data_IF_192300126109
#
_entry.id   IF_192300126109
#
_cell.length_a   1.000
_cell.length_b   1.000
_cell.length_c   1.000
_cell.angle_alpha   90.00
_cell.angle_beta   90.00
_cell.angle_gamma   90.00
#
_symmetry.space_group_name_H-M   'P 1'
#
loop_
_entity.id
_entity.type
_entity.pdbx_description
1 polymer ?
#
# COMPACT_ATOMS: atom_id res chain seq x y z
N UNK A 1 11.48 8.01 36.19
CA UNK A 1 10.61 8.83 35.31
C UNK A 1 10.94 8.58 33.82
N UNK A 2 10.76 7.15 33.23
CA UNK A 2 10.97 6.92 31.94
C UNK A 2 9.52 7.15 31.37
N UNK A 3 9.84 8.45 30.16
CA UNK A 3 8.27 8.84 29.56
C UNK A 3 9.01 7.56 28.00
N UNK A 4 7.66 6.33 28.09
CA UNK A 4 6.89 5.62 27.50
C UNK A 4 6.66 5.69 26.35
N UNK A 5 8.04 5.77 25.03
CA UNK A 5 7.21 5.41 23.71
C UNK A 5 6.72 4.43 23.45
N UNK A 6 5.73 4.33 22.43
CA UNK A 6 5.60 5.17 20.72
C UNK A 6 4.79 6.23 21.21
N UNK A 7 4.59 7.62 21.35
CA UNK A 7 4.14 8.61 20.59
C UNK A 7 3.23 8.90 19.30
N UNK A 8 1.86 8.35 19.38
CA UNK A 8 1.25 8.77 17.95
C UNK A 8 0.75 10.09 17.33
N UNK A 9 1.66 10.40 16.56
CA UNK A 9 1.54 11.93 16.27
C UNK A 9 0.96 12.15 15.24
N UNK A 10 -0.24 12.27 14.55
CA UNK A 10 -0.76 12.17 13.68
C UNK A 10 -1.37 11.05 12.89
N UNK A 11 -1.90 10.36 13.68
CA UNK A 11 -2.35 8.87 13.19
C UNK A 11 -1.06 7.92 13.10
N UNK A 12 0.37 8.82 12.86
CA UNK A 12 1.66 7.77 12.88
C UNK A 12 2.49 7.26 14.32
N UNK A 13 2.89 6.21 14.79
CA UNK A 13 3.24 6.00 15.63
C UNK A 13 5.00 6.50 15.79
N UNK A 14 5.27 7.53 16.23
CA UNK A 14 6.96 8.04 15.92
C UNK A 14 7.58 7.06 16.95
N UNK A 15 8.26 6.16 16.07
CA UNK A 15 9.22 4.76 17.07
C UNK A 15 10.25 5.38 16.67
N UNK A 16 11.60 5.35 17.88
CA UNK A 16 13.00 5.60 17.66
C UNK A 16 13.78 4.46 17.04
N UNK A 17 13.06 3.48 16.69
CA UNK A 17 13.58 2.46 15.86
C UNK A 17 13.59 1.98 15.02
N UNK A 18 14.05 1.62 13.83
CA UNK A 18 14.13 1.15 12.21
C UNK A 18 12.72 0.35 11.93
N UNK A 19 12.26 -0.44 12.57
CA UNK A 19 11.22 -1.43 12.51
C UNK A 19 10.07 -1.03 11.13
N UNK A 20 10.66 -0.49 9.94
CA UNK A 20 9.90 0.25 8.86
C UNK A 20 8.77 -1.05 8.35
N UNK A 21 9.41 -2.40 8.13
CA UNK A 21 8.34 -3.53 7.77
C UNK A 21 7.23 -3.61 8.34
N UNK A 22 6.70 -3.35 9.74
CA UNK A 22 5.67 -3.18 10.29
C UNK A 22 4.47 -2.06 9.44
N UNK A 23 5.17 -0.77 9.21
CA UNK A 23 4.34 0.66 8.64
C UNK A 23 4.04 -0.06 7.25
N UNK A 24 4.96 -1.20 6.66
CA UNK A 24 4.48 -1.40 5.12
C UNK A 24 3.44 -2.70 4.62
N UNK A 25 3.47 -3.12 5.90
CA UNK A 25 2.47 -4.35 5.78
C UNK A 25 0.87 -3.53 6.33
N UNK A 26 1.29 -2.78 6.68
CA UNK A 26 -0.26 -2.16 7.31
C UNK A 26 -1.00 -1.29 5.68
N UNK A 27 0.46 -1.15 5.14
CA UNK A 27 0.24 -0.25 3.83
C UNK A 27 -0.01 -1.06 2.85
N UNK A 28 0.21 -2.28 2.78
CA UNK A 28 0.05 -3.62 1.57
C UNK A 28 -1.78 -3.93 1.99
N UNK A 29 -1.79 -3.95 3.29
CA UNK A 29 -3.46 -4.34 3.66
C UNK A 29 -4.04 -3.39 3.14
N UNK A 30 -3.89 -2.28 3.13
CA UNK A 30 -4.69 -0.69 2.63
C UNK A 30 -4.71 -0.86 1.60
N UNK A 31 -3.54 -1.08 0.94
CA UNK A 31 -3.68 -1.11 -1.07
C UNK A 31 -4.78 -2.58 -1.49
N UNK A 32 -4.46 -3.28 -0.40
CA UNK A 32 -5.33 -4.82 -0.84
C UNK A 32 -6.59 -4.48 -0.45
N UNK A 33 -7.40 -3.87 0.64
CA UNK A 33 -8.51 -3.66 0.91
C UNK A 33 -9.34 -2.61 -0.23
N UNK A 34 -8.08 -1.90 -0.61
CA UNK A 34 -8.61 -0.34 -1.58
C UNK A 34 -9.19 -1.22 -2.56
N UNK A 35 -8.25 -2.49 -3.27
CA UNK A 35 -8.48 -2.95 -4.39
C UNK A 35 -9.71 -3.91 -3.95
N UNK A 36 -9.80 -4.29 -3.16
CA UNK A 36 -10.87 -5.67 -2.56
C UNK A 36 -12.61 -4.36 -2.77
N UNK A 37 -12.29 -3.46 -2.01
CA UNK A 37 -13.36 -2.31 -2.44
C UNK A 37 -13.74 -2.13 -3.53
N UNK A 38 -12.58 -2.11 -4.71
CA UNK A 38 -13.07 -1.69 -6.23
C UNK A 38 -13.58 -3.10 -6.73
N UNK A 39 -14.92 -3.28 -7.00
CA UNK A 39 -15.65 -4.22 -7.25
C UNK A 39 -15.12 -4.60 -8.73
N UNK A 40 -14.04 -5.67 -8.95
CA UNK A 40 -13.57 -5.69 -10.31
C UNK A 40 -13.72 -6.45 -11.39
N UNK A 41 -15.33 -6.43 -11.49
CA UNK A 41 -16.40 -7.26 -12.25
C UNK A 41 -17.11 -5.58 -13.01
N UNK A 42 -17.52 -4.65 -12.15
CA UNK A 42 -17.77 -3.06 -12.76
C UNK A 42 -17.01 -2.28 -13.90
N UNK A 43 -15.24 -2.56 -13.82
CA UNK A 43 -14.43 -2.20 -14.07
C UNK A 43 -14.29 -2.57 -15.51
N UNK A 44 -13.91 -1.75 -16.51
CA UNK A 44 -13.37 -1.91 -17.79
C UNK A 44 -11.84 -2.31 -17.75
N UNK A 45 -11.09 -2.95 -18.34
CA UNK A 45 -10.01 -3.32 -18.34
C UNK A 45 -9.10 -1.85 -18.47
N UNK A 46 -9.47 -0.81 -19.30
CA UNK A 46 -8.66 0.94 -19.25
C UNK A 46 -9.09 1.64 -17.82
N UNK A 47 -10.31 1.19 -17.42
CA UNK A 47 -10.40 1.81 -15.93
C UNK A 47 -9.65 0.94 -14.99
N UNK A 48 -9.53 -0.26 -14.99
CA UNK A 48 -8.49 -0.80 -14.09
C UNK A 48 -7.44 -0.27 -14.11
N UNK A 49 -6.18 0.11 -15.29
CA UNK A 49 -5.35 1.15 -15.13
C UNK A 49 -5.38 1.79 -14.88
N UNK A 50 -6.07 2.76 -15.37
CA UNK A 50 -6.69 3.95 -15.17
C UNK A 50 -6.33 4.27 -13.30
N UNK A 51 -7.12 3.56 -12.46
CA UNK A 51 -7.87 3.87 -11.40
C UNK A 51 -5.69 3.38 -10.60
N UNK A 52 -5.20 1.76 -11.06
CA UNK A 52 -4.11 1.64 -10.50
C UNK A 52 -3.43 2.89 -10.91
N UNK A 53 -3.05 3.35 -12.20
CA UNK A 53 -2.11 4.51 -12.11
C UNK A 53 -2.45 6.17 -11.40
N UNK A 54 -3.80 5.72 -11.52
CA UNK A 54 -3.89 7.59 -10.71
C UNK A 54 -3.97 7.19 -8.87
N UNK A 55 -4.72 6.07 -8.50
CA UNK A 55 -5.15 6.26 -6.95
C UNK A 55 -3.90 5.12 -6.12
N UNK A 56 -3.29 4.27 -6.93
CA UNK A 56 -2.18 3.38 -6.29
C UNK A 56 -0.59 4.40 -6.50
N UNK A 57 -0.72 4.16 -7.37
CA UNK A 57 0.48 5.05 -7.46
C UNK A 57 0.69 6.13 -6.68
N UNK A 58 -0.40 6.85 -6.73
CA UNK A 58 -0.40 8.40 -5.94
C UNK A 58 -0.07 8.31 -4.54
N UNK A 59 -1.12 6.83 -3.84
CA UNK A 59 -1.04 6.82 -2.85
C UNK A 59 0.54 6.05 -2.27
N UNK A 60 1.21 4.98 -2.61
CA UNK A 60 2.39 4.80 -2.56
C UNK A 60 3.30 5.38 -2.96
N UNK A 61 3.51 6.47 -3.52
CA UNK A 61 4.85 7.68 -3.86
C UNK A 61 4.45 8.83 -2.57
N UNK A 62 3.33 8.98 -2.42
CA UNK A 62 3.39 9.73 -1.30
C UNK A 62 3.75 9.00 -0.04
N UNK A 63 3.54 8.11 0.20
CA UNK A 63 4.30 7.32 1.72
C UNK A 63 5.65 7.40 1.39
N UNK A 64 6.20 6.78 0.23
CA UNK A 64 7.26 5.81 0.07
C UNK A 64 8.26 7.36 0.23
N UNK A 65 7.70 8.80 -0.14
CA UNK A 65 8.56 9.75 0.20
C UNK A 65 8.53 10.29 1.60
N UNK A 66 7.68 9.43 2.15
CA UNK A 66 7.27 10.26 3.95
C UNK A 66 8.34 8.70 4.67
N UNK A 67 8.73 7.53 3.98
CA UNK A 67 9.42 6.50 4.97
C UNK A 67 10.21 5.42 3.79
N UNK A 68 11.22 6.17 3.69
CA UNK A 68 12.76 5.47 3.32
C UNK A 68 12.35 3.65 2.51
N UNK A 69 11.92 3.39 1.19
CA UNK A 69 11.36 2.04 1.44
C UNK A 69 12.74 0.86 1.38
N UNK A 70 12.00 -0.28 1.84
CA UNK A 70 13.10 -1.47 1.56
C UNK A 70 12.36 -2.27 0.20
N UNK A 71 13.27 -2.61 -0.84
CA UNK A 71 12.78 -3.20 -1.75
C UNK A 71 11.81 -4.43 -2.05
N UNK A 72 12.10 -5.09 -0.95
CA UNK A 72 11.10 -6.47 -0.24
C UNK A 72 9.78 -5.57 -0.13
N UNK A 73 9.52 -4.54 -0.15
CA UNK A 73 7.78 -3.98 -0.03
C UNK A 73 7.66 -3.51 -1.51
N UNK A 74 8.26 -2.93 -2.12
CA UNK A 74 8.31 -2.68 -3.70
C UNK A 74 7.89 -3.76 -4.41
N UNK A 75 8.37 -5.36 -3.83
CA UNK A 75 7.99 -6.50 -4.71
C UNK A 75 6.86 -6.95 -3.79
N UNK A 76 6.43 -7.30 -2.78
CA UNK A 76 5.26 -7.24 -2.52
C UNK A 76 3.79 -6.40 -3.24
N UNK A 77 3.96 -5.13 -3.32
CA UNK A 77 2.82 -4.32 -3.76
C UNK A 77 2.78 -4.69 -5.29
N UNK A 78 4.32 -5.12 -5.94
CA UNK A 78 3.94 -5.31 -7.55
C UNK A 78 3.06 -6.54 -7.69
N UNK A 79 3.75 -7.56 -7.16
CA UNK A 79 2.57 -8.66 -6.68
C UNK A 79 0.97 -8.22 -6.64
N UNK A 80 0.64 -7.28 -5.69
CA UNK A 80 -0.32 -7.44 -5.47
C UNK A 80 -1.17 -6.45 -7.10
N UNK A 81 -0.64 -5.57 -7.40
CA UNK A 81 -1.30 -4.93 -8.64
C UNK A 81 -1.00 -5.54 -9.96
N UNK A 82 -0.15 -6.49 -9.78
CA UNK A 82 -0.02 -7.66 -10.70
C UNK A 82 -1.28 -8.83 -10.62
N UNK A 83 -1.58 -9.16 -9.43
CA UNK A 83 -2.41 -10.24 -9.27
C UNK A 83 -4.35 -9.61 -9.63
N UNK A 84 -4.11 -8.14 -8.94
CA UNK A 84 -5.44 -7.59 -9.88
C UNK A 84 -5.48 -7.35 -10.89
N UNK A 85 -4.44 -6.92 -11.92
CA UNK A 85 -4.30 -6.95 -13.02
C UNK A 85 -4.91 -8.37 -13.73
N UNK A 86 -4.46 -9.35 -13.11
CA UNK A 86 -4.13 -11.02 -13.72
C UNK A 86 -5.92 -11.60 -13.87
N UNK A 87 -6.22 -10.86 -12.35
CA UNK A 87 -7.77 -11.77 -12.36
C UNK A 87 -8.77 -12.27 -13.29
N UNK A 88 -8.63 -10.94 -14.20
CA UNK A 88 -9.94 -11.41 -15.27
C UNK A 88 -9.33 -12.03 -16.69
N UNK A 89 -7.77 -12.20 -16.34
CA UNK A 89 -7.55 -12.95 -17.71
C UNK A 89 -7.76 -14.42 -17.76
N UNK A 90 -7.68 -14.94 -16.07
CA UNK A 90 -8.40 -16.98 -16.49
C UNK A 90 -9.93 -16.39 -16.03
N UNK A 91 -10.69 -15.84 -16.19
CA UNK A 91 -12.17 -16.01 -16.27
C UNK A 91 -12.92 -15.64 -17.12
#
# INVERSE_FOLDING_TARGET
>A
MHSQLPIKYLSVPIFKDRKKTFLFDDLISFVQNKILSWDSNFLSFAGRVTLIKSVLCSLDVYRFQTIFSTQAVCNKAHKLINNFFLERFFN
#
